data_IF_614337329397
#
_entry.id   IF_614337329397
#
_cell.length_a   1.000
_cell.length_b   1.000
_cell.length_c   1.000
_cell.angle_alpha   90.00
_cell.angle_beta   90.00
_cell.angle_gamma   90.00
#
_symmetry.space_group_name_H-M   'P 1'
#
loop_
_entity.id
_entity.type
_entity.pdbx_description
1 polymer ?
#
# COMPACT_ATOMS: atom_id res chain seq x y z
N UNK A 1 4.19 -8.04 46.93
CA UNK A 1 5.01 -9.19 46.38
C UNK A 1 4.46 -9.93 45.21
N UNK A 2 5.03 -9.58 44.07
CA UNK A 2 4.77 -10.16 42.82
C UNK A 2 5.07 -11.19 42.45
N UNK A 3 4.11 -12.45 42.08
CA UNK A 3 4.33 -13.27 41.42
C UNK A 3 4.41 -12.98 39.51
N UNK A 4 5.37 -12.60 38.89
CA UNK A 4 5.36 -12.29 37.48
C UNK A 4 6.30 -13.56 36.69
N UNK A 5 6.45 -14.88 37.18
CA UNK A 5 6.88 -15.74 36.69
C UNK A 5 6.21 -16.20 35.50
N UNK A 6 4.63 -16.09 35.65
CA UNK A 6 4.39 -16.48 34.49
C UNK A 6 4.34 -16.00 33.05
N UNK A 7 4.82 -14.57 33.11
CA UNK A 7 4.65 -13.48 32.18
C UNK A 7 6.10 -14.03 31.03
N UNK A 8 7.07 -14.77 31.36
CA UNK A 8 8.39 -15.38 30.73
C UNK A 8 8.25 -16.87 30.23
N UNK A 9 7.48 -17.31 29.93
CA UNK A 9 7.32 -18.91 29.39
C UNK A 9 6.38 -18.90 28.08
N UNK A 10 6.67 -17.52 27.56
CA UNK A 10 6.56 -18.04 25.66
C UNK A 10 7.31 -18.85 25.07
N UNK A 11 6.69 -19.99 24.60
CA UNK A 11 7.46 -21.28 23.83
C UNK A 11 8.88 -20.74 22.85
N UNK A 12 10.07 -20.92 23.02
CA UNK A 12 10.86 -20.20 22.35
C UNK A 12 11.23 -20.95 21.11
N UNK A 13 10.01 -21.47 20.23
CA UNK A 13 9.90 -22.72 19.36
C UNK A 13 8.69 -22.38 18.15
N UNK A 14 9.65 -21.06 17.45
CA UNK A 14 9.44 -21.18 15.77
C UNK A 14 10.79 -20.47 15.39
N UNK A 15 11.89 -21.35 15.27
CA UNK A 15 13.02 -21.37 14.18
C UNK A 15 12.12 -21.58 13.08
N UNK A 16 11.38 -20.42 11.84
CA UNK A 16 10.84 -20.37 10.37
C UNK A 16 11.87 -19.53 10.22
N UNK A 17 13.04 -19.68 9.55
CA UNK A 17 13.62 -19.02 8.51
C UNK A 17 12.47 -18.52 7.60
N UNK A 18 11.63 -17.57 7.95
CA UNK A 18 10.85 -17.26 7.35
C UNK A 18 11.57 -16.74 6.34
N UNK A 19 11.69 -17.33 5.02
CA UNK A 19 11.79 -16.97 3.91
C UNK A 19 10.52 -16.59 3.24
N UNK A 20 10.29 -14.37 4.08
CA UNK A 20 8.81 -14.49 3.91
C UNK A 20 8.67 -13.84 2.07
N UNK A 21 8.89 -14.71 1.40
CA UNK A 21 8.28 -13.73 0.21
C UNK A 21 6.94 -13.40 0.41
N UNK A 22 6.58 -11.98 1.07
CA UNK A 22 5.48 -11.56 1.22
C UNK A 22 4.54 -11.78 0.10
N UNK A 23 3.57 -12.61 -0.05
CA UNK A 23 2.39 -12.63 -0.91
C UNK A 23 1.78 -11.57 -1.34
N UNK A 24 2.55 -10.49 -2.01
CA UNK A 24 1.58 -9.71 -2.85
C UNK A 24 0.32 -9.99 -3.31
N UNK A 25 0.38 -10.90 -3.87
CA UNK A 25 -0.51 -11.85 -4.38
C UNK A 25 -2.15 -12.09 -3.69
N UNK A 26 -1.91 -12.15 -2.17
CA UNK A 26 -3.03 -11.50 -1.42
C UNK A 26 -3.84 -10.59 -2.01
N UNK A 27 -3.29 -9.53 -2.07
CA UNK A 27 -3.70 -8.15 -2.33
C UNK A 27 -4.52 -8.14 -3.20
N UNK A 28 -4.44 -9.07 -4.72
CA UNK A 28 -5.31 -9.26 -5.25
C UNK A 28 -6.09 -10.10 -5.58
N UNK A 29 -6.54 -10.74 -4.68
CA UNK A 29 -7.52 -11.83 -4.71
C UNK A 29 -8.65 -10.85 -3.66
N UNK A 30 -8.06 -9.94 -2.41
CA UNK A 30 -9.02 -9.54 -2.19
C UNK A 30 -10.31 -8.40 -2.51
N UNK A 31 -11.48 -8.57 -2.34
CA UNK A 31 -12.99 -8.15 -2.90
C UNK A 31 -12.20 -6.73 -3.32
N UNK A 32 -12.90 -6.06 -3.98
CA UNK A 32 -12.46 -4.67 -4.26
C UNK A 32 -14.02 -4.17 -3.07
N UNK A 33 -13.59 -3.11 -2.43
CA UNK A 33 -15.04 -2.15 -1.53
C UNK A 33 -15.97 -1.91 -2.20
N UNK A 34 -15.57 -1.48 -3.39
CA UNK A 34 -16.71 -1.25 -4.51
C UNK A 34 -17.11 -2.25 -5.76
N UNK A 35 -18.31 -2.44 -5.78
CA UNK A 35 -18.62 -3.31 -7.00
C UNK A 35 -19.49 -2.37 -8.03
N UNK A 36 -18.51 -2.36 -9.40
CA UNK A 36 -18.72 -1.52 -10.10
C UNK A 36 -18.99 -2.39 -11.35
N UNK A 37 -20.48 -2.34 -11.99
CA UNK A 37 -20.74 -2.93 -13.05
C UNK A 37 -20.13 -2.56 -14.09
N UNK A 38 -19.20 -3.19 -14.99
CA UNK A 38 -18.72 -2.78 -16.03
C UNK A 38 -19.75 -2.38 -16.96
N UNK A 39 -19.99 -0.90 -17.24
CA UNK A 39 -20.44 0.03 -18.24
C UNK A 39 -20.34 -0.17 -19.56
N UNK A 40 -19.16 -0.74 -19.81
CA UNK A 40 -18.93 -1.08 -21.41
C UNK A 40 -18.22 0.57 -22.31
N UNK A 41 -18.28 1.33 -21.40
CA UNK A 41 -17.74 2.71 -22.28
C UNK A 41 -16.05 3.29 -21.15
N UNK A 42 -15.09 1.99 -20.99
CA UNK A 42 -14.62 2.01 -20.25
C UNK A 42 -12.98 1.69 -20.45
N UNK A 43 -12.13 3.08 -20.66
CA UNK A 43 -10.87 2.75 -21.47
C UNK A 43 -10.39 1.41 -19.93
N UNK A 44 -9.01 1.44 -20.46
CA UNK A 44 -8.33 -0.48 -20.59
C UNK A 44 -8.76 -0.14 -18.91
N UNK A 45 -8.79 0.73 -17.67
CA UNK A 45 -8.74 -0.15 -16.28
C UNK A 45 -9.96 -0.08 -15.07
N UNK A 46 -11.16 -0.29 -15.48
CA UNK A 46 -12.40 -0.25 -14.73
C UNK A 46 -12.67 0.82 -13.76
N UNK A 47 -14.16 0.96 -13.57
CA UNK A 47 -14.38 1.57 -12.38
C UNK A 47 -14.93 3.41 -12.18
N UNK A 48 -14.67 3.66 -11.24
CA UNK A 48 -15.37 4.98 -10.65
C UNK A 48 -13.95 5.66 -10.59
N UNK A 49 -12.44 5.16 -10.15
CA UNK A 49 -11.53 6.06 -10.15
C UNK A 49 -10.71 6.02 -10.92
N UNK A 50 -11.17 6.20 -12.10
CA UNK A 50 -10.83 6.14 -13.36
C UNK A 50 -9.77 7.09 -13.94
N UNK A 51 -10.04 8.31 -13.37
CA UNK A 51 -9.30 9.91 -13.70
C UNK A 51 -7.90 10.18 -12.45
N UNK A 52 -7.95 9.64 -11.45
CA UNK A 52 -7.32 9.89 -10.47
C UNK A 52 -6.71 8.64 -9.91
N UNK A 53 -5.78 8.71 -9.26
CA UNK A 53 -4.30 7.38 -9.02
C UNK A 53 -3.99 8.05 -7.72
N UNK A 54 -3.73 6.68 -6.51
CA UNK A 54 -2.80 7.29 -5.96
C UNK A 54 -1.21 6.95 -6.51
N UNK A 55 -0.69 8.16 -5.72
CA UNK A 55 0.71 8.05 -6.18
C UNK A 55 1.28 8.07 -4.61
N UNK A 56 2.37 7.69 -4.30
CA UNK A 56 3.08 7.51 -2.96
C UNK A 56 5.03 8.14 -3.55
N UNK A 57 5.66 9.41 -3.10
CA UNK A 57 6.64 9.99 -3.18
C UNK A 57 7.29 8.84 -2.04
N UNK A 58 8.13 7.88 -2.85
CA UNK A 58 9.40 7.24 -1.87
C UNK A 58 10.33 7.99 -1.47
N UNK A 59 10.47 8.88 -2.12
CA UNK A 59 11.96 9.62 -1.46
C UNK A 59 11.51 10.26 -0.45
N UNK A 60 10.23 11.38 0.17
CA UNK A 60 9.25 11.88 0.96
C UNK A 60 9.40 10.66 2.04
N UNK A 61 8.53 9.39 1.59
CA UNK A 61 8.27 8.40 2.57
C UNK A 61 9.68 8.35 3.77
N UNK A 62 8.85 8.47 4.85
CA UNK A 62 10.01 7.91 6.37
C UNK A 62 9.51 6.90 7.01
N UNK A 63 8.83 5.79 6.14
CA UNK A 63 8.17 4.58 6.31
C UNK A 63 7.50 4.67 7.63
N UNK A 64 6.66 5.57 8.13
CA UNK A 64 6.13 5.38 8.94
C UNK A 64 5.20 4.27 9.63
N UNK A 65 4.62 3.19 8.38
CA UNK A 65 3.82 2.53 8.45
C UNK A 65 2.19 2.57 8.81
N UNK A 66 1.70 3.97 9.10
CA UNK A 66 0.69 4.28 9.07
C UNK A 66 -0.46 3.86 8.36
N UNK A 67 -0.01 4.36 6.99
CA UNK A 67 -0.87 4.01 5.71
C UNK A 67 -1.09 2.77 5.29
N UNK A 68 0.05 1.65 5.80
CA UNK A 68 0.00 0.77 5.63
C UNK A 68 -1.12 -0.37 6.51
N UNK A 69 -1.53 0.58 7.48
CA UNK A 69 -2.33 -0.44 8.69
C UNK A 69 -3.48 0.02 8.27
N UNK A 70 -3.82 1.51 7.90
CA UNK A 70 -5.54 2.12 7.89
C UNK A 70 -5.67 1.80 6.44
N UNK A 71 -4.72 1.06 5.11
CA UNK A 71 -5.42 0.67 4.21
C UNK A 71 -4.80 0.06 3.64
N UNK A 72 -5.09 -1.25 4.04
CA UNK A 72 -3.78 -2.66 3.69
C UNK A 72 -4.17 -3.34 2.15
N UNK A 73 -4.94 -2.67 1.63
CA UNK A 73 -5.29 -3.34 0.47
C UNK A 73 -4.41 -2.92 -0.28
N UNK A 74 -4.68 -1.08 -0.05
CA UNK A 74 -4.49 -0.47 -1.04
C UNK A 74 -3.01 -0.30 -1.32
N UNK A 75 -1.96 -0.04 -0.14
CA UNK A 75 -0.89 0.58 0.60
C UNK A 75 0.38 -0.92 1.05
N UNK A 76 1.24 -1.11 0.82
CA UNK A 76 2.69 -1.84 1.19
C UNK A 76 3.26 -1.56 1.54
N UNK A 77 4.26 -1.76 2.39
CA UNK A 77 6.01 -1.35 2.95
C UNK A 77 6.63 -2.30 1.74
N UNK A 78 7.46 -1.87 0.62
CA UNK A 78 8.73 -2.49 0.84
C UNK A 78 9.85 -3.00 1.94
N UNK A 79 10.21 -4.22 2.05
CA UNK A 79 11.11 -4.23 3.23
C UNK A 79 12.54 -3.97 2.79
N UNK A 80 12.66 -3.71 1.51
CA UNK A 80 14.23 -3.59 1.11
C UNK A 80 14.59 -2.02 1.05
N UNK A 81 13.80 -1.39 1.00
CA UNK A 81 13.77 0.33 0.78
C UNK A 81 12.73 0.71 2.39
N UNK A 82 12.39 -0.21 3.11
CA UNK A 82 11.52 0.28 3.94
C UNK A 82 10.54 1.62 4.04
N UNK A 83 10.33 1.57 2.53
CA UNK A 83 9.60 2.91 1.81
C UNK A 83 8.02 2.25 1.85
N UNK A 84 6.73 3.22 1.64
CA UNK A 84 5.36 2.90 1.42
C UNK A 84 5.30 2.61 -0.24
N UNK A 85 4.57 1.73 -0.50
CA UNK A 85 4.16 1.60 -2.25
C UNK A 85 2.66 1.46 -2.12
N UNK A 86 2.14 2.33 -3.66
CA UNK A 86 0.44 1.71 -3.75
C UNK A 86 0.65 0.67 -4.28
N UNK A 87 0.35 -0.41 -4.29
CA UNK A 87 0.23 -1.77 -4.69
C UNK A 87 -1.47 -1.95 -5.71
N UNK A 88 -2.25 -1.70 -5.30
CA UNK A 88 -3.77 -1.64 -5.74
C UNK A 88 -4.37 0.00 -5.60
N UNK A 89 -4.81 0.54 -6.64
CA UNK A 89 -5.53 1.53 -6.62
C UNK A 89 -6.88 1.56 -6.33
N UNK A 90 -7.67 0.83 -6.01
CA UNK A 90 -9.04 0.28 -5.89
C UNK A 90 -8.62 -0.71 -4.94
N UNK A 91 -7.73 -1.37 -3.45
CA UNK A 91 -8.26 -1.81 -2.96
C UNK A 91 -8.97 -1.50 -1.62
N UNK A 92 -9.13 -0.47 -1.22
CA UNK A 92 -9.77 0.28 -0.34
C UNK A 92 -11.13 1.10 -0.49
N UNK A 93 -11.83 1.44 -0.02
CA UNK A 93 -12.71 2.41 -0.05
C UNK A 93 -12.24 4.00 -0.32
N UNK A 94 -12.57 4.86 -0.42
CA UNK A 94 -11.83 6.15 -1.13
C UNK A 94 -11.85 7.03 0.21
N UNK A 95 -12.82 6.35 1.62
CA UNK A 95 -12.67 7.05 3.13
C UNK A 95 -11.45 6.97 3.44
N UNK A 96 -11.40 5.45 2.98
CA UNK A 96 -10.36 4.81 3.94
C UNK A 96 -8.75 5.15 3.61
N UNK A 97 -9.01 5.19 2.20
CA UNK A 97 -7.35 6.20 1.74
C UNK A 97 -7.73 7.74 1.82
N UNK A 98 -8.48 7.87 2.02
CA UNK A 98 -8.39 9.60 2.25
C UNK A 98 -7.39 9.62 3.97
N UNK A 99 -8.33 8.78 4.89
CA UNK A 99 -8.14 9.03 6.06
C UNK A 99 -6.26 8.60 6.14
N UNK A 100 -5.57 7.22 5.18
CA UNK A 100 -4.62 7.16 4.74
C UNK A 100 -3.49 7.54 4.80
N UNK A 101 -4.23 9.03 3.43
CA UNK A 101 -3.57 10.50 3.18
C UNK A 101 -3.08 11.16 4.64
N UNK A 102 -4.28 11.51 5.03
CA UNK A 102 -4.36 12.33 5.94
C UNK A 102 -3.44 12.07 7.61
N UNK A 103 -3.11 10.79 7.34
CA UNK A 103 -2.61 10.13 8.62
C UNK A 103 -1.05 10.40 8.39
N UNK A 104 -0.75 10.66 7.03
CA UNK A 104 0.85 10.47 6.90
C UNK A 104 1.72 11.54 7.46
N UNK A 105 2.81 11.14 7.97
CA UNK A 105 2.95 12.81 9.24
C UNK A 105 4.37 13.60 8.16
N UNK A 106 4.61 13.27 6.81
CA UNK A 106 5.18 13.65 5.50
C UNK A 106 4.76 14.51 4.95
N UNK A 107 3.38 14.09 4.71
CA UNK A 107 2.53 14.21 3.32
C UNK A 107 2.99 13.54 2.21
N UNK A 108 3.64 12.87 1.79
CA UNK A 108 4.19 11.84 0.89
C UNK A 108 2.88 11.19 -0.13
N UNK A 109 2.00 11.31 0.34
CA UNK A 109 0.75 10.31 -0.55
C UNK A 109 -0.12 11.72 -1.09
N UNK A 110 -0.36 11.48 -2.54
CA UNK A 110 -0.85 12.39 -3.41
C UNK A 110 -2.30 11.53 -4.03
N UNK A 111 -3.37 12.15 -4.27
CA UNK A 111 -4.22 11.93 -5.51
C UNK A 111 -3.43 12.77 -6.86
N UNK A 112 -3.66 12.01 -7.69
CA UNK A 112 -2.69 12.37 -9.54
C UNK A 112 -3.33 12.35 -10.24
N UNK A 113 -3.73 12.73 -11.43
CA UNK A 113 -4.06 12.03 -12.70
C UNK A 113 -3.35 11.08 -13.30
N UNK A 114 -4.16 10.16 -14.50
CA UNK A 114 -3.65 8.68 -14.36
C UNK A 114 -2.64 9.03 -15.64
N UNK A 115 -2.30 10.13 -16.49
CA UNK A 115 -1.26 10.56 -17.25
C UNK A 115 -0.02 10.86 -16.63
N UNK A 116 -0.55 11.69 -15.46
CA UNK A 116 0.56 12.04 -14.50
C UNK A 116 1.60 11.38 -14.01
N UNK A 117 0.43 10.02 -13.23
CA UNK A 117 1.31 8.64 -12.62
C UNK A 117 2.17 7.74 -13.71
N UNK A 118 2.03 7.70 -14.99
CA UNK A 118 2.87 7.15 -16.21
C UNK A 118 3.92 7.77 -16.55
N UNK A 119 3.69 9.17 -16.27
CA UNK A 119 5.04 9.80 -16.49
C UNK A 119 6.05 9.95 -15.22
N UNK A 120 5.27 10.27 -13.71
CA UNK A 120 6.47 10.05 -12.55
C UNK A 120 6.67 8.43 -12.78
N UNK A 121 6.25 7.22 -13.03
CA UNK A 121 6.60 6.13 -13.23
C UNK A 121 7.87 5.55 -14.19
N UNK A 122 7.87 6.89 -15.27
CA UNK A 122 8.65 6.85 -16.68
C UNK A 122 9.69 7.31 -16.14
N UNK A 123 10.02 8.76 -15.13
CA UNK A 123 10.85 9.02 -14.69
C UNK A 123 11.34 8.38 -13.96
N UNK A 124 10.74 7.94 -12.93
CA UNK A 124 11.79 6.41 -12.23
C UNK A 124 12.40 5.56 -12.40
N UNK A 125 12.09 4.85 -14.01
CA UNK A 125 12.39 3.96 -14.59
C UNK A 125 13.41 4.57 -15.17
N UNK A 126 13.37 5.20 -15.97
CA UNK A 126 14.93 6.25 -16.81
C UNK A 126 15.89 6.43 -15.56
N UNK A 127 15.14 7.18 -14.37
CA UNK A 127 16.52 7.41 -13.24
C UNK A 127 17.03 5.74 -12.51
N UNK A 128 16.38 5.01 -12.69
CA UNK A 128 16.78 3.38 -11.87
C UNK A 128 18.01 3.07 -13.31
N UNK A 129 17.82 3.58 -14.48
CA UNK A 129 18.75 2.87 -15.88
C UNK A 129 19.86 3.41 -15.45
N UNK A 130 20.57 4.57 -14.97
CA UNK A 130 21.34 5.80 -14.99
C UNK A 130 22.12 5.32 -13.69
#
# INVERSE_FOLDING_TARGET
>A
MFDTSAAFTAPSDVETRFETTFETTAAFTAPSHNITSPSGLEPCLGGELRLQAIWVDEKVCVGCRYCAHVATNTFLMDEDTGKCRAIRQDGDSTMVINEAIDTCPVDCIHWISFEELIEKKKEAMIRAAY
#
